data_IF_731734872814
#
_entry.id   IF_731734872814
#
_cell.length_a   1.000
_cell.length_b   1.000
_cell.length_c   1.000
_cell.angle_alpha   90.00
_cell.angle_beta   90.00
_cell.angle_gamma   90.00
#
_symmetry.space_group_name_H-M   'P 1'
#
loop_
_entity.id
_entity.type
_entity.pdbx_description
1 polymer ?
#
# COMPACT_ATOMS: atom_id res chain seq x y z
N UNK A 1 -11.91 21.45 -1.64
CA UNK A 1 -10.90 20.12 -1.33
C UNK A 1 -10.57 19.02 0.46
N UNK A 2 -11.13 19.72 0.64
CA UNK A 2 -11.49 19.43 2.25
C UNK A 2 -12.85 18.26 3.06
N UNK A 3 -13.82 18.39 2.04
CA UNK A 3 -14.90 18.03 2.59
C UNK A 3 -14.97 16.21 3.04
N UNK A 4 -13.96 15.59 2.72
CA UNK A 4 -13.79 13.99 2.63
C UNK A 4 -13.18 13.80 3.77
N UNK A 5 -12.28 14.21 4.59
CA UNK A 5 -11.52 13.94 5.95
C UNK A 5 -12.35 14.07 7.10
N UNK A 6 -12.09 12.88 8.04
CA UNK A 6 -12.48 12.40 8.83
C UNK A 6 -12.26 13.60 9.94
N UNK A 7 -12.70 14.45 10.85
CA UNK A 7 -12.91 15.57 11.54
C UNK A 7 -11.76 15.45 12.66
N UNK A 8 -11.63 14.01 12.73
CA UNK A 8 -10.22 14.05 14.09
C UNK A 8 -9.17 14.25 13.62
N UNK A 9 -8.29 15.24 14.76
CA UNK A 9 -7.09 15.96 14.23
C UNK A 9 -5.76 14.70 14.11
N UNK A 10 -6.05 13.49 15.01
CA UNK A 10 -4.96 12.53 15.02
C UNK A 10 -5.45 11.72 13.94
N UNK A 11 -6.65 11.49 13.13
CA UNK A 11 -6.53 10.85 11.88
C UNK A 11 -5.97 11.14 10.08
N UNK A 12 -5.27 12.16 10.53
CA UNK A 12 -4.56 13.08 9.20
C UNK A 12 -2.90 13.34 9.39
N UNK A 13 -2.84 11.56 9.16
CA UNK A 13 -1.07 11.52 9.34
C UNK A 13 -0.69 12.13 8.30
N UNK A 14 0.50 11.94 7.89
CA UNK A 14 1.50 12.90 6.48
C UNK A 14 1.13 11.25 5.48
N UNK A 15 1.24 9.85 6.24
CA UNK A 15 1.28 8.49 5.94
C UNK A 15 -0.10 7.57 6.51
N UNK A 16 -1.28 8.31 7.12
CA UNK A 16 -2.37 7.29 7.56
C UNK A 16 -3.07 8.83 7.18
N UNK A 17 -4.46 7.84 6.68
CA UNK A 17 -5.70 9.00 6.22
C UNK A 17 -6.11 8.43 5.88
N UNK A 18 -7.47 8.50 7.41
CA UNK A 18 -9.08 7.83 7.13
C UNK A 18 -9.69 8.97 6.70
N UNK A 19 -10.94 8.60 5.62
CA UNK A 19 -11.44 9.33 4.72
C UNK A 19 -12.71 8.88 5.75
N UNK A 20 -13.69 10.05 5.68
CA UNK A 20 -15.15 10.23 6.29
C UNK A 20 -15.97 9.08 6.05
N UNK A 21 -15.82 8.51 4.54
CA UNK A 21 -16.18 7.09 4.49
C UNK A 21 -15.94 5.69 4.54
N UNK A 22 -14.98 6.05 5.56
CA UNK A 22 -14.27 4.89 6.52
C UNK A 22 -13.43 4.03 5.36
N UNK A 23 -12.78 4.72 4.66
CA UNK A 23 -11.40 3.71 3.81
C UNK A 23 -10.62 4.35 4.11
N UNK A 24 -9.45 3.26 4.46
CA UNK A 24 -7.85 3.94 5.19
C UNK A 24 -7.01 3.88 4.16
N UNK A 25 -6.24 4.98 3.93
CA UNK A 25 -4.93 5.19 3.41
C UNK A 25 -3.54 4.94 3.79
N UNK A 26 -3.16 4.13 4.02
CA UNK A 26 -1.35 4.17 4.27
C UNK A 26 -0.45 4.90 3.08
N UNK A 27 0.58 5.36 3.22
CA UNK A 27 1.69 5.42 2.68
C UNK A 27 2.85 5.64 3.10
N UNK A 28 3.68 4.66 3.10
CA UNK A 28 4.98 4.05 4.19
C UNK A 28 5.88 3.33 3.17
N UNK A 29 7.11 3.60 3.21
CA UNK A 29 8.53 2.84 3.02
C UNK A 29 8.54 1.53 2.56
N UNK A 30 8.42 1.09 1.24
CA UNK A 30 8.57 -0.85 1.36
C UNK A 30 9.59 -1.56 2.26
N UNK A 31 9.15 -2.02 3.58
CA UNK A 31 9.47 -2.71 4.46
C UNK A 31 8.20 -3.62 5.03
N UNK A 32 8.66 -5.01 5.10
CA UNK A 32 8.36 -5.95 5.96
C UNK A 32 7.50 -5.39 6.70
N UNK A 33 7.52 -4.87 7.52
CA UNK A 33 6.69 -3.94 8.52
C UNK A 33 5.31 -3.82 8.07
N UNK A 34 5.60 -3.25 6.86
CA UNK A 34 4.47 -2.06 6.36
C UNK A 34 3.84 -3.28 5.79
N UNK A 35 4.56 -4.27 4.70
CA UNK A 35 4.17 -5.21 3.81
C UNK A 35 3.38 -6.35 4.48
N UNK A 36 3.77 -6.56 5.74
CA UNK A 36 3.31 -8.18 6.72
C UNK A 36 2.14 -7.00 7.45
N UNK A 37 2.06 -5.83 7.41
CA UNK A 37 0.28 -5.03 8.24
C UNK A 37 -1.02 -5.56 7.97
N UNK A 38 -1.62 -5.34 8.19
CA UNK A 38 -3.17 -5.24 7.99
C UNK A 38 -3.80 -5.86 6.44
N UNK A 39 -4.88 -6.58 6.60
CA UNK A 39 -5.49 -6.97 4.86
C UNK A 39 -5.71 -5.67 4.27
N UNK A 40 -5.17 -5.43 3.13
CA UNK A 40 -5.99 -4.12 2.17
C UNK A 40 -6.60 -4.70 1.30
N UNK A 41 -7.28 -4.03 0.67
CA UNK A 41 -8.31 -4.43 -0.17
C UNK A 41 -7.60 -3.68 -1.42
N UNK A 42 -6.58 -2.82 -1.74
CA UNK A 42 -6.44 -2.36 -2.80
C UNK A 42 -4.44 -1.83 -1.70
N UNK A 43 -3.79 -2.39 -2.75
CA UNK A 43 -2.22 -1.97 -2.66
C UNK A 43 -1.66 -1.66 -3.93
N UNK A 44 -0.97 -0.79 -4.00
CA UNK A 44 0.12 -0.09 -4.73
C UNK A 44 1.35 0.23 -4.67
N UNK A 45 1.76 -0.44 -5.56
CA UNK A 45 3.36 -0.46 -5.22
C UNK A 45 4.15 1.05 -6.72
N UNK A 46 4.33 1.89 -6.43
CA UNK A 46 4.94 2.62 -6.97
C UNK A 46 6.91 2.87 -7.43
N UNK A 47 6.46 3.23 -8.31
CA UNK A 47 8.01 3.12 -8.91
C UNK A 47 8.93 1.65 -7.87
N UNK A 48 8.59 0.63 -8.69
CA UNK A 48 9.19 -0.79 -8.38
C UNK A 48 10.35 -0.83 -8.62
N UNK A 49 11.06 -0.33 -9.69
CA UNK A 49 12.18 -0.63 -10.20
C UNK A 49 13.08 -0.12 -9.29
N UNK A 50 12.83 0.90 -8.20
CA UNK A 50 13.63 1.14 -7.19
C UNK A 50 13.63 0.34 -6.07
N UNK A 51 12.25 -0.24 -5.61
CA UNK A 51 12.53 -1.83 -4.89
C UNK A 51 13.73 -2.61 -4.30
N UNK A 52 13.96 -3.07 -3.67
CA UNK A 52 15.07 -3.79 -3.12
C UNK A 52 14.22 -5.29 -3.82
N UNK A 53 15.24 -5.87 -4.77
CA UNK A 53 14.51 -7.26 -4.90
C UNK A 53 14.11 -8.00 -3.75
N UNK A 54 14.84 -8.02 -2.65
CA UNK A 54 14.51 -8.64 -1.56
C UNK A 54 13.71 -8.07 -0.17
N UNK A 55 12.75 -7.77 0.06
CA UNK A 55 12.41 -6.97 1.24
C UNK A 55 12.82 -7.54 2.27
N UNK A 56 14.30 -7.26 2.66
CA UNK A 56 14.43 -8.10 4.60
C UNK A 56 14.28 -9.52 4.68
N UNK A 57 14.58 -10.08 3.40
CA UNK A 57 14.46 -11.72 3.81
C UNK A 57 13.52 -12.37 3.65
N UNK A 58 12.49 -11.84 2.71
CA UNK A 58 10.72 -12.52 2.92
C UNK A 58 10.42 -12.41 1.18
N UNK A 59 11.11 -11.80 0.39
CA UNK A 59 10.78 -11.98 -0.68
C UNK A 59 10.39 -10.98 -1.99
N UNK A 60 9.95 -10.92 -2.83
CA UNK A 60 9.87 -9.50 -3.80
C UNK A 60 8.25 -8.52 -3.17
N UNK A 61 8.30 -7.16 -3.48
CA UNK A 61 7.62 -6.32 -3.00
C UNK A 61 6.05 -6.85 -3.63
N UNK A 62 5.98 -7.48 -4.74
CA UNK A 62 4.79 -7.90 -5.05
C UNK A 62 3.96 -8.87 -4.67
N UNK A 63 4.72 -10.06 -4.20
CA UNK A 63 4.43 -11.19 -3.54
C UNK A 63 3.84 -10.71 -2.82
N UNK A 64 4.46 -10.09 -1.60
CA UNK A 64 4.54 -9.68 -0.07
C UNK A 64 2.91 -8.84 -0.05
N UNK A 65 2.78 -7.97 -1.59
CA UNK A 65 1.30 -7.20 -1.05
C UNK A 65 0.08 -7.56 -2.15
N UNK A 66 0.64 -8.90 -2.58
CA UNK A 66 -0.78 -9.64 -3.29
C UNK A 66 -0.80 -10.27 -2.40
N UNK A 67 -0.58 -11.92 -1.46
CA UNK A 67 -0.95 -11.82 -0.17
C UNK A 67 -1.65 -11.24 0.80
N UNK A 68 -1.75 -9.90 1.07
CA UNK A 68 -2.67 -8.83 1.79
C UNK A 68 -3.97 -8.83 1.09
N UNK A 69 -3.98 -8.98 -0.19
CA UNK A 69 -4.81 -8.44 -1.36
C UNK A 69 -6.33 -9.89 -0.69
N UNK A 70 -5.30 -10.93 -0.80
CA UNK A 70 -5.92 -12.73 -0.53
C UNK A 70 -7.47 -12.78 0.01
N UNK A 71 -7.13 -12.00 1.33
CA UNK A 71 -8.46 -11.69 2.03
C UNK A 71 -9.53 -11.23 1.46
N UNK A 72 -9.61 -10.59 0.39
CA UNK A 72 -10.39 -9.92 -0.48
C UNK A 72 -10.73 -10.54 -1.60
N UNK A 73 -10.31 -11.69 -2.02
CA UNK A 73 -10.46 -12.85 -2.97
C UNK A 73 -10.87 -12.09 -4.49
N UNK A 74 -11.81 -12.04 -5.18
CA UNK A 74 -11.85 -11.37 -6.40
C UNK A 74 -12.18 -9.53 -6.09
N UNK A 75 -12.43 -9.20 -4.86
CA UNK A 75 -12.37 -7.91 -4.51
C UNK A 75 -10.69 -6.97 -4.68
N UNK A 76 -9.70 -8.05 -4.49
CA UNK A 76 -8.87 -7.95 -4.30
C UNK A 76 -8.04 -6.84 -5.21
N UNK A 77 -6.87 -6.15 -5.21
CA UNK A 77 -6.39 -5.72 -6.10
C UNK A 77 -5.05 -5.01 -6.15
N UNK A 78 -3.75 -5.72 -6.38
CA UNK A 78 -2.38 -5.46 -6.25
C UNK A 78 -2.07 -4.90 -7.56
N UNK A 79 -1.54 -3.39 -7.56
CA UNK A 79 -1.25 -2.43 -8.65
C UNK A 79 0.49 -2.42 -8.61
N UNK A 80 1.09 -2.37 -9.53
CA UNK A 80 2.39 -2.32 -9.90
C UNK A 80 2.38 -0.94 -11.00
N UNK A 81 3.55 -0.37 -10.34
CA UNK A 81 3.26 1.10 -11.04
C UNK A 81 4.90 1.27 -11.01
N UNK A 82 5.73 1.41 -12.22
CA UNK A 82 7.10 0.98 -12.47
C UNK A 82 7.21 1.99 -13.77
N UNK A 83 8.56 2.76 -13.53
CA UNK A 83 9.13 3.53 -14.99
C UNK A 83 9.70 2.93 -15.78
N UNK A 84 9.71 2.87 -16.73
CA UNK A 84 9.97 1.98 -18.26
C UNK A 84 11.58 2.29 -17.96
N UNK A 85 12.36 1.52 -17.42
CA UNK A 85 13.79 1.60 -17.67
C UNK A 85 14.03 1.03 -18.50
N UNK A 86 14.77 1.70 -19.56
CA UNK A 86 14.83 1.58 -21.39
C UNK A 86 15.25 0.31 -21.64
N UNK A 87 14.56 -0.06 -23.25
CA UNK A 87 15.13 -0.89 -24.16
C UNK A 87 16.32 -1.42 -24.32
#
# INVERSE_FOLDING_TARGET
>A
MVSRLSPNKNDNNVYDRTFLAGNYLKIGWPSVNIMSSSDYKCVALTDYDRFPEDIDGEGDAFSLASKRTTTFMSSGMTLVESSPAGM
#
